data_IF_340155924681
#
_entry.id   IF_340155924681
#
_cell.length_a   1.000
_cell.length_b   1.000
_cell.length_c   1.000
_cell.angle_alpha   90.00
_cell.angle_beta   90.00
_cell.angle_gamma   90.00
#
_symmetry.space_group_name_H-M   'P 1'
#
loop_
_entity.id
_entity.type
_entity.pdbx_description
1 polymer ?
#
# COMPACT_ATOMS: atom_id res chain seq x y z
N UNK A 1 -3.31 29.06 -7.45
CA UNK A 1 -3.55 28.32 -6.34
C UNK A 1 -4.70 27.62 -5.40
N UNK A 2 -6.11 28.04 -6.00
CA UNK A 2 -7.31 27.22 -5.73
C UNK A 2 -6.95 25.68 -6.43
N UNK A 3 -7.38 25.88 -7.76
CA UNK A 3 -6.62 24.14 -8.50
C UNK A 3 -6.10 23.53 -7.87
N UNK A 4 -5.06 23.51 -7.44
CA UNK A 4 -3.84 22.86 -6.63
C UNK A 4 -4.46 22.01 -5.74
N UNK A 5 -5.32 22.79 -4.63
CA UNK A 5 -5.60 22.33 -3.30
C UNK A 5 -7.21 21.26 -3.57
N UNK A 6 -7.72 21.84 -4.58
CA UNK A 6 -8.82 20.90 -5.34
C UNK A 6 -8.27 19.20 -5.54
N UNK A 7 -7.60 19.36 -6.76
CA UNK A 7 -6.71 18.56 -7.00
C UNK A 7 -6.19 17.41 -5.93
N UNK A 8 -5.48 18.02 -4.95
CA UNK A 8 -4.85 17.16 -4.01
C UNK A 8 -5.99 16.52 -2.76
N UNK A 9 -6.82 17.32 -3.02
CA UNK A 9 -8.33 16.61 -1.73
C UNK A 9 -8.98 15.60 -2.98
N UNK A 10 -9.32 15.71 -4.53
CA UNK A 10 -9.78 14.57 -5.54
C UNK A 10 -8.73 12.89 -4.89
N UNK A 11 -7.01 13.93 -5.34
CA UNK A 11 -6.30 12.60 -5.01
C UNK A 11 -6.26 12.07 -3.73
N UNK A 12 -6.76 12.48 -2.47
CA UNK A 12 -6.95 11.86 -1.61
C UNK A 12 -8.38 10.48 -1.74
N UNK A 13 -9.05 12.04 -2.24
CA UNK A 13 -10.65 11.08 -2.02
C UNK A 13 -10.43 9.77 -2.83
N UNK A 14 -9.19 9.59 -3.89
CA UNK A 14 -9.65 8.60 -4.97
C UNK A 14 -8.14 7.35 -4.08
N UNK A 15 -7.33 7.75 -3.13
CA UNK A 15 -6.43 7.21 -2.49
C UNK A 15 -7.12 6.43 -1.40
N UNK A 16 -7.81 7.24 -0.57
CA UNK A 16 -8.33 6.66 0.83
C UNK A 16 -9.07 5.48 -0.12
N UNK A 17 -10.14 5.56 -1.12
CA UNK A 17 -10.94 4.57 -1.55
C UNK A 17 -9.97 3.23 -2.11
N UNK A 18 -8.86 2.97 -2.78
CA UNK A 18 -7.84 2.49 -3.16
C UNK A 18 -6.90 1.76 -1.89
N UNK A 19 -7.27 1.84 -0.94
CA UNK A 19 -6.88 1.02 0.26
C UNK A 19 -7.41 0.26 1.03
N UNK A 20 -8.68 0.02 0.45
CA UNK A 20 -9.39 -0.99 1.08
C UNK A 20 -9.45 -2.66 0.86
N UNK A 21 -8.44 -2.84 -0.38
CA UNK A 21 -8.71 -4.16 -0.77
C UNK A 21 -7.18 -4.88 -1.24
N UNK A 22 -6.26 -4.02 0.12
CA UNK A 22 -4.47 -4.71 0.17
C UNK A 22 -4.76 -6.07 1.24
N UNK A 23 -5.32 -5.80 2.17
CA UNK A 23 -5.32 -7.25 2.77
C UNK A 23 -6.14 -8.30 2.12
N UNK A 24 -7.56 -8.08 1.58
CA UNK A 24 -8.51 -8.57 1.08
C UNK A 24 -8.20 -9.50 -0.38
N UNK A 25 -7.36 -8.59 -1.04
CA UNK A 25 -6.82 -8.99 -2.27
C UNK A 25 -5.24 -10.55 -2.00
N UNK A 26 -4.69 -9.47 -1.23
CA UNK A 26 -3.34 -10.75 -0.38
C UNK A 26 -4.15 -11.74 -0.11
N UNK A 27 -5.05 -12.36 0.67
CA UNK A 27 -5.69 -13.24 1.22
C UNK A 27 -6.63 -13.86 0.14
N UNK A 28 -6.90 -13.13 -0.78
CA UNK A 28 -6.99 -13.85 -2.08
C UNK A 28 -6.31 -14.64 -2.95
N UNK A 29 -5.20 -13.94 -3.41
CA UNK A 29 -4.01 -14.49 -3.85
C UNK A 29 -3.35 -15.40 -2.96
N UNK A 30 -3.30 -15.43 -1.79
CA UNK A 30 -2.41 -16.43 -0.80
C UNK A 30 -3.16 -17.95 -0.82
N UNK A 31 -4.36 -17.66 -0.38
CA UNK A 31 -5.32 -18.67 -0.29
C UNK A 31 -5.18 -19.03 1.36
N UNK A 32 -5.64 -20.65 1.79
CA UNK A 32 -5.33 -20.65 2.65
C UNK A 32 -4.03 -21.37 3.11
N UNK A 33 -3.49 -21.14 4.04
CA UNK A 33 -2.16 -21.46 4.35
C UNK A 33 -1.92 -22.85 4.31
N UNK A 34 -1.40 -23.81 3.41
CA UNK A 34 -1.12 -24.99 3.29
C UNK A 34 -0.53 -25.49 4.31
N UNK A 35 -0.14 -26.16 5.27
CA UNK A 35 1.05 -26.03 6.58
C UNK A 35 1.54 -27.28 5.92
N UNK A 36 1.55 -28.01 4.71
CA UNK A 36 2.72 -29.01 3.74
C UNK A 36 3.13 -27.95 3.39
N UNK A 37 3.42 -26.78 2.72
CA UNK A 37 4.46 -26.14 2.26
C UNK A 37 5.60 -25.50 2.74
N UNK A 38 6.57 -25.81 1.25
CA UNK A 38 8.14 -26.27 2.31
C UNK A 38 8.21 -24.56 2.70
N UNK A 39 9.41 -24.46 3.84
CA UNK A 39 9.21 -23.52 5.58
C UNK A 39 9.46 -22.46 4.93
N UNK A 40 10.58 -22.35 3.34
CA UNK A 40 11.28 -21.17 3.06
C UNK A 40 10.24 -20.34 2.20
N UNK A 41 9.17 -20.97 1.49
CA UNK A 41 8.29 -20.01 0.95
C UNK A 41 6.69 -19.50 1.99
N UNK A 42 6.85 -20.28 2.81
CA UNK A 42 5.36 -19.93 4.23
C UNK A 42 6.21 -18.48 4.41
N UNK A 43 7.45 -18.64 4.84
CA UNK A 43 8.23 -17.82 5.59
C UNK A 43 8.29 -16.21 4.91
N UNK A 44 8.75 -16.36 3.42
CA UNK A 44 8.59 -15.10 2.72
C UNK A 44 7.08 -14.56 2.30
N UNK A 45 6.51 -15.41 2.62
CA UNK A 45 4.59 -15.00 2.54
C UNK A 45 4.47 -14.56 3.73
N UNK A 46 5.12 -14.89 4.99
CA UNK A 46 4.34 -14.15 5.92
C UNK A 46 5.09 -13.27 6.33
N UNK A 47 6.53 -12.95 6.08
CA UNK A 47 7.05 -11.73 5.71
C UNK A 47 6.01 -10.03 4.49
N UNK A 48 5.87 -10.70 3.80
CA UNK A 48 5.19 -10.04 2.61
C UNK A 48 3.78 -9.96 3.68
N UNK A 49 2.92 -10.42 3.91
CA UNK A 49 1.70 -10.09 4.13
C UNK A 49 1.77 -9.14 6.06
N UNK A 50 3.17 -9.80 7.08
CA UNK A 50 3.24 -8.85 7.76
C UNK A 50 3.48 -7.23 7.40
N UNK A 51 4.20 -7.02 6.24
CA UNK A 51 4.78 -6.02 6.17
C UNK A 51 3.88 -5.10 5.31
N UNK A 52 2.97 -5.51 4.28
CA UNK A 52 0.99 -5.03 3.72
C UNK A 52 0.43 -5.01 5.30
N UNK A 53 0.37 -5.76 6.38
CA UNK A 53 -0.31 -5.53 6.99
C UNK A 53 0.03 -3.82 7.72
N UNK A 54 1.34 -3.51 8.21
CA UNK A 54 2.20 -2.89 8.37
C UNK A 54 1.52 -1.00 7.67
N UNK A 55 1.42 -1.65 6.20
CA UNK A 55 1.14 -0.36 5.42
C UNK A 55 -0.41 0.20 5.53
N UNK A 56 -1.35 -0.98 5.53
CA UNK A 56 -2.47 -0.30 5.80
C UNK A 56 -2.98 -0.18 7.21
N UNK A 57 -1.97 -0.25 8.27
CA UNK A 57 -2.26 0.18 9.73
C UNK A 57 -2.03 1.56 9.48
N UNK A 58 -0.92 2.05 9.09
CA UNK A 58 -0.30 3.56 8.99
C UNK A 58 -1.16 4.09 7.97
N UNK A 59 -1.63 3.70 7.09
CA UNK A 59 -2.53 4.30 6.01
C UNK A 59 -4.40 4.52 6.80
N UNK A 60 -4.64 3.80 7.63
CA UNK A 60 -5.97 3.73 8.48
C UNK A 60 -5.79 5.26 9.53
N UNK A 61 -4.33 5.88 9.79
CA UNK A 61 -4.31 6.57 10.47
C UNK A 61 -5.07 8.16 9.82
N UNK A 62 -5.47 9.04 10.74
CA UNK A 62 -5.74 10.32 10.36
C UNK A 62 -5.46 11.16 9.95
N UNK A 63 -3.63 11.23 10.55
CA UNK A 63 -2.61 12.03 10.11
C UNK A 63 -1.63 11.47 8.78
N UNK A 64 -2.06 10.32 8.78
CA UNK A 64 -1.65 10.42 7.16
C UNK A 64 -2.25 10.44 5.50
N UNK A 65 -3.58 11.45 6.09
CA UNK A 65 -4.34 11.68 5.19
C UNK A 65 -4.46 13.64 5.21
N UNK A 66 -3.42 13.50 6.69
CA UNK A 66 -3.32 15.21 6.17
C UNK A 66 -2.47 15.68 5.10
N UNK A 67 -3.20 17.40 4.79
CA UNK A 67 -2.73 17.47 3.66
C UNK A 67 -1.10 18.27 4.12
N UNK A 68 -1.01 18.23 5.19
CA UNK A 68 0.29 19.35 5.93
C UNK A 68 1.76 18.67 5.55
N UNK A 69 2.73 19.38 6.40
CA UNK A 69 3.50 18.38 6.00
C UNK A 69 4.09 16.92 7.05
N UNK A 70 3.13 17.12 7.88
CA UNK A 70 3.36 15.83 9.11
C UNK A 70 3.01 14.74 7.86
N UNK A 71 1.62 14.72 7.15
CA UNK A 71 0.97 13.89 6.16
C UNK A 71 1.81 13.89 5.07
N UNK A 72 2.66 14.73 4.80
CA UNK A 72 3.48 14.42 3.69
C UNK A 72 4.48 13.12 4.21
N UNK A 73 5.11 13.76 5.38
CA UNK A 73 6.04 12.66 6.17
C UNK A 73 5.86 11.11 5.89
N UNK A 74 4.44 10.98 6.21
CA UNK A 74 3.67 9.52 6.58
C UNK A 74 3.73 8.81 5.02
N UNK A 75 3.25 9.62 4.29
CA UNK A 75 3.16 9.39 2.46
C UNK A 75 4.17 8.84 2.10
N UNK A 76 5.27 9.51 2.65
CA UNK A 76 6.81 9.25 2.23
C UNK A 76 7.09 8.14 2.19
N UNK A 77 7.04 7.98 3.65
CA UNK A 77 7.77 6.93 4.66
C UNK A 77 6.55 5.54 3.87
N UNK A 78 5.54 5.44 3.34
CA UNK A 78 4.35 4.74 2.75
C UNK A 78 4.89 4.31 1.71
N UNK A 79 5.83 5.06 0.82
CA UNK A 79 6.11 5.02 -0.65
C UNK A 79 7.34 4.64 -0.53
N UNK A 80 8.07 4.57 0.72
CA UNK A 80 9.50 3.48 0.67
C UNK A 80 9.20 2.57 1.03
N UNK A 81 8.48 1.77 1.89
CA UNK A 81 8.15 0.71 2.17
C UNK A 81 7.16 0.07 1.17
N UNK A 82 6.64 0.09 0.50
CA UNK A 82 5.79 0.05 -0.84
C UNK A 82 6.90 -0.33 -1.63
N UNK A 83 8.06 -0.01 -2.28
CA UNK A 83 9.42 0.10 -2.55
C UNK A 83 9.96 -1.23 -2.18
N UNK A 84 10.14 -1.39 -0.86
CA UNK A 84 10.78 -2.08 -0.03
C UNK A 84 9.90 -3.93 -0.26
N UNK A 85 8.85 -3.68 -0.66
CA UNK A 85 7.57 -4.59 -0.71
C UNK A 85 7.81 -5.23 -1.78
N UNK A 86 7.33 -4.85 -2.57
CA UNK A 86 7.24 -4.46 -3.89
C UNK A 86 7.98 -5.94 -4.42
N UNK A 87 9.34 -6.31 -4.37
CA UNK A 87 10.20 -7.54 -4.77
C UNK A 87 9.96 -9.08 -4.39
N UNK A 88 9.31 -8.94 -2.45
CA UNK A 88 8.86 -10.06 -2.31
C UNK A 88 7.41 -10.20 -3.14
N UNK A 89 6.62 -9.19 -3.46
CA UNK A 89 5.10 -9.26 -4.18
C UNK A 89 5.15 -9.96 -4.92
N UNK A 90 6.14 -9.81 -6.31
CA UNK A 90 6.39 -9.92 -7.28
C UNK A 90 7.38 -11.52 -7.09
N UNK A 91 7.94 -11.34 -6.45
CA UNK A 91 8.45 -13.00 -6.22
C UNK A 91 7.53 -14.27 -5.96
N UNK A 92 6.27 -13.49 -5.30
CA UNK A 92 5.30 -14.82 -4.49
C UNK A 92 4.02 -14.41 -5.70
N UNK A 93 4.22 -14.03 -6.94
CA UNK A 93 3.30 -14.11 -8.14
C UNK A 93 2.15 -13.63 -7.63
N UNK A 94 2.03 -12.32 -7.06
CA UNK A 94 0.62 -12.28 -5.91
C UNK A 94 0.69 -10.52 -7.08
N UNK A 95 -0.14 -10.89 -8.09
CA UNK A 95 -0.31 -10.56 -9.20
C UNK A 95 -1.10 -9.10 -9.14
N UNK A 96 -2.10 -8.78 -8.48
CA UNK A 96 -3.12 -7.76 -7.89
C UNK A 96 -2.64 -7.52 -6.84
N UNK A 97 -2.38 -8.11 -5.81
CA UNK A 97 -1.47 -6.95 -4.77
C UNK A 97 -0.63 -6.22 -5.71
N UNK A 98 0.18 -6.75 -6.65
CA UNK A 98 1.14 -5.45 -7.52
C UNK A 98 0.81 -4.63 -8.03
N UNK A 99 -0.68 -4.82 -8.49
CA UNK A 99 -1.00 -3.70 -9.09
C UNK A 99 -1.86 -2.66 -8.24
N UNK A 100 -2.45 -3.09 -7.04
CA UNK A 100 -2.86 -2.31 -5.96
C UNK A 100 -1.58 -1.55 -5.59
N UNK A 101 -0.22 -2.32 -5.41
CA UNK A 101 0.31 -1.32 -4.50
C UNK A 101 1.11 -0.14 -5.91
N UNK A 102 1.08 -0.63 -6.97
CA UNK A 102 1.43 0.49 -8.16
C UNK A 102 0.48 1.89 -7.84
N UNK A 103 -0.99 1.15 -8.66
CA UNK A 103 -1.89 2.22 -8.37
C UNK A 103 -1.80 3.16 -6.95
N UNK A 104 -1.46 2.74 -6.12
CA UNK A 104 -1.29 3.28 -4.74
C UNK A 104 -0.12 4.62 -4.63
N UNK A 105 1.46 3.96 -5.57
CA UNK A 105 2.39 4.93 -5.76
C UNK A 105 1.88 6.62 -6.34
N UNK A 106 0.96 5.81 -7.62
CA UNK A 106 0.58 6.77 -8.39
C UNK A 106 -0.39 7.96 -7.66
N UNK A 107 -1.17 6.98 -6.93
CA UNK A 107 -2.26 8.03 -6.13
C UNK A 107 -1.42 8.83 -5.30
N UNK A 108 -0.70 8.48 -4.30
CA UNK A 108 0.06 9.11 -3.11
C UNK A 108 0.65 10.48 -3.45
N UNK A 109 1.80 10.18 -5.01
CA UNK A 109 2.67 10.90 -5.45
C UNK A 109 1.42 11.81 -5.90
N UNK A 110 0.91 12.00 -6.71
CA UNK A 110 -0.30 13.05 -7.13
C UNK A 110 -0.96 13.81 -6.04
N UNK A 111 -1.18 13.18 -4.54
CA UNK A 111 -1.76 14.37 -3.38
C UNK A 111 -0.50 14.84 -2.78
N UNK A 112 0.79 14.99 -3.28
CA UNK A 112 2.15 15.79 -2.79
C UNK A 112 2.39 16.25 -4.14
N UNK A 113 1.98 16.22 -5.17
CA UNK A 113 2.04 17.19 -6.46
C UNK A 113 1.84 18.34 -6.06
N UNK A 114 2.74 19.58 -6.19
CA UNK A 114 2.88 20.80 -5.94
C UNK A 114 2.38 22.04 -7.49
#
# INVERSE_FOLDING_TARGET
MVRSWIERLIARTEAERAILPISDTLLDEIGPVDLAEDRHESEERWQVASELSILESQMAGHHFWSLNTEGEGHRAEALERIRDVMPGVLRLHLTKTAHILDEMVILLERIDER
#
